data_IF_944484992863
#
_entry.id   IF_944484992863
#
_cell.length_a   1.000
_cell.length_b   1.000
_cell.length_c   1.000
_cell.angle_alpha   90.00
_cell.angle_beta   90.00
_cell.angle_gamma   90.00
#
_symmetry.space_group_name_H-M   'P 1'
#
loop_
_entity.id
_entity.type
_entity.pdbx_description
1 polymer ?
#
# COMPACT_ATOMS: atom_id res chain seq x y z
N UNK A 1 13.79 12.90 1.96
CA UNK A 1 12.32 13.13 1.42
C UNK A 1 12.96 12.69 -0.04
N UNK A 2 12.53 11.47 -0.56
CA UNK A 2 12.76 11.34 -1.98
C UNK A 2 11.62 11.32 -2.50
N UNK A 3 11.83 12.13 -3.86
CA UNK A 3 10.76 13.11 -5.22
C UNK A 3 10.27 11.51 -5.49
N UNK A 4 8.88 11.78 -5.34
CA UNK A 4 7.69 10.45 -6.00
C UNK A 4 7.32 10.57 -6.89
N UNK A 5 7.90 10.02 -8.56
CA UNK A 5 7.30 9.45 -9.91
C UNK A 5 5.93 9.54 -9.75
N UNK A 6 5.48 8.91 -8.85
CA UNK A 6 3.76 8.83 -9.01
C UNK A 6 3.26 10.32 -8.31
N UNK A 7 3.78 11.20 -8.17
CA UNK A 7 3.01 12.40 -7.40
C UNK A 7 2.47 13.15 -8.44
N UNK A 8 2.62 13.41 -9.38
CA UNK A 8 2.55 14.56 -10.39
C UNK A 8 1.00 13.56 -10.77
N UNK A 9 1.37 12.09 -11.10
CA UNK A 9 -0.20 11.50 -11.61
C UNK A 9 -1.18 11.44 -10.31
N UNK A 10 -0.58 11.69 -9.36
CA UNK A 10 -2.07 11.55 -8.19
C UNK A 10 -2.45 12.84 -7.92
N UNK A 11 -1.45 13.86 -7.94
CA UNK A 11 -2.26 15.54 -8.14
C UNK A 11 -2.83 15.80 -9.30
N UNK A 12 -2.71 15.15 -10.27
CA UNK A 12 -3.38 15.27 -11.41
C UNK A 12 -4.69 14.54 -11.49
N UNK A 13 -5.08 13.34 -10.60
CA UNK A 13 -6.02 12.60 -11.06
C UNK A 13 -7.22 13.06 -9.92
N UNK A 14 -6.15 13.24 -8.71
CA UNK A 14 -6.78 14.55 -7.64
C UNK A 14 -8.17 15.84 -8.05
N UNK A 15 -7.74 16.51 -9.16
CA UNK A 15 -8.33 16.92 -9.95
C UNK A 15 -9.88 17.11 -11.02
N UNK A 16 -9.67 15.54 -11.53
CA UNK A 16 -10.37 14.74 -12.14
C UNK A 16 -11.69 13.81 -11.36
N UNK A 17 -10.94 13.17 -10.22
CA UNK A 17 -11.84 12.14 -9.50
C UNK A 17 -12.37 12.99 -8.15
N UNK A 18 -13.13 12.62 -7.87
CA UNK A 18 -13.59 13.01 -6.37
C UNK A 18 -12.58 12.26 -5.29
N UNK A 19 -12.31 11.04 -5.65
CA UNK A 19 -11.51 10.69 -4.73
C UNK A 19 -9.96 9.61 -5.06
N UNK A 20 -9.39 9.83 -4.13
CA UNK A 20 -7.81 8.91 -4.82
C UNK A 20 -7.62 8.15 -4.17
N UNK A 21 -7.00 6.78 -4.35
CA UNK A 21 -6.72 6.16 -3.46
C UNK A 21 -5.49 5.54 -3.58
N UNK A 22 -4.15 5.61 -3.09
CA UNK A 22 -2.69 4.57 -2.96
C UNK A 22 -3.06 3.69 -2.36
N UNK A 23 -2.89 2.87 -2.98
CA UNK A 23 -2.39 1.59 -1.89
C UNK A 23 -1.35 0.67 -2.57
N UNK A 24 -0.23 0.30 -1.33
CA UNK A 24 0.90 -0.11 -1.35
C UNK A 24 1.36 -0.83 -0.28
N UNK A 25 2.33 -1.67 -0.15
CA UNK A 25 3.51 -2.41 1.31
C UNK A 25 3.15 -1.28 2.44
N UNK A 26 2.96 -1.78 3.07
CA UNK A 26 3.72 -0.78 4.58
C UNK A 26 5.05 -0.18 4.78
N UNK A 27 5.30 0.85 4.86
CA UNK A 27 6.92 1.33 4.98
C UNK A 27 7.63 2.03 3.03
N UNK A 28 6.36 1.60 2.23
CA UNK A 28 6.74 2.35 0.86
C UNK A 28 6.60 3.85 0.73
N UNK A 29 6.31 4.59 1.73
CA UNK A 29 6.50 5.72 1.82
C UNK A 29 4.62 6.40 1.48
N UNK A 30 3.25 5.95 1.59
CA UNK A 30 2.35 6.44 1.19
C UNK A 30 1.64 7.66 1.91
N UNK A 31 1.93 7.52 3.36
CA UNK A 31 1.43 8.52 4.23
C UNK A 31 2.49 9.84 3.57
N UNK A 32 3.64 9.63 3.78
CA UNK A 32 4.46 10.62 3.22
C UNK A 32 4.87 11.31 1.92
N UNK A 33 4.18 10.32 0.76
CA UNK A 33 3.73 10.67 -0.16
C UNK A 33 2.39 12.05 -0.11
N UNK A 34 1.60 11.47 0.53
CA UNK A 34 0.01 12.02 0.45
C UNK A 34 0.08 13.45 1.08
N UNK A 35 1.02 13.86 2.34
CA UNK A 35 1.13 14.76 3.12
C UNK A 35 1.68 15.80 2.67
N UNK A 36 2.87 15.14 1.70
CA UNK A 36 3.90 16.33 0.87
C UNK A 36 2.59 16.43 -0.19
N UNK A 37 2.07 15.86 -0.87
CA UNK A 37 1.05 16.37 -2.01
C UNK A 37 -0.22 17.48 -2.15
N UNK A 38 -0.94 16.94 -0.56
CA UNK A 38 -1.87 17.73 -0.33
C UNK A 38 -1.66 18.51 1.00
N UNK A 39 -0.76 18.46 1.21
CA UNK A 39 -0.48 19.75 3.03
C UNK A 39 -1.64 20.35 3.22
N UNK A 40 -2.48 21.21 2.75
CA UNK A 40 -3.73 21.87 3.13
C UNK A 40 -4.92 21.08 3.40
N UNK A 41 -4.81 19.79 3.30
CA UNK A 41 -6.10 18.67 3.34
C UNK A 41 -5.93 18.33 4.81
N UNK A 42 -6.92 18.24 5.64
CA UNK A 42 -6.76 17.36 6.95
C UNK A 42 -5.94 16.68 7.03
N UNK A 43 -4.91 15.91 7.93
CA UNK A 43 -4.96 14.61 8.01
C UNK A 43 -4.91 13.52 8.81
N UNK A 44 -6.07 12.66 8.84
CA UNK A 44 -6.82 11.64 9.62
C UNK A 44 -5.87 10.30 9.56
N UNK A 45 -5.63 9.86 10.72
CA UNK A 45 -5.19 8.31 10.42
C UNK A 45 -6.30 7.24 11.43
N UNK A 46 -6.64 6.18 10.46
CA UNK A 46 -7.68 5.47 11.31
C UNK A 46 -7.05 4.20 11.76
N UNK A 47 -5.71 4.25 12.11
CA UNK A 47 -5.12 3.34 12.31
C UNK A 47 -4.90 3.67 14.15
N UNK A 48 -4.94 4.95 14.78
CA UNK A 48 -5.72 5.47 15.80
C UNK A 48 -6.97 5.11 16.35
N UNK A 49 -7.24 4.16 17.41
CA UNK A 49 -7.95 3.51 17.82
C UNK A 49 -9.35 4.48 18.68
N UNK A 50 -8.53 5.59 19.01
CA UNK A 50 -9.92 7.05 19.53
C UNK A 50 -10.51 7.87 18.19
N UNK A 51 -9.83 7.45 16.94
CA UNK A 51 -10.08 8.06 15.89
C UNK A 51 -11.45 7.28 15.39
N UNK A 52 -10.57 5.96 14.88
CA UNK A 52 -11.55 5.04 14.63
C UNK A 52 -13.12 4.93 15.56
N UNK A 53 -13.04 4.82 17.06
CA UNK A 53 -14.05 4.59 17.46
C UNK A 53 -14.56 5.38 17.98
N UNK A 54 -14.39 6.85 17.52
CA UNK A 54 -15.15 8.25 17.36
C UNK A 54 -16.00 8.33 15.59
N UNK A 55 -15.34 7.78 14.60
CA UNK A 55 -16.05 7.46 13.22
C UNK A 55 -16.83 6.27 13.29
N UNK A 56 -16.81 5.08 14.00
CA UNK A 56 -17.50 4.01 13.93
C UNK A 56 -18.75 4.28 14.69
N UNK A 57 -18.65 5.03 15.89
CA UNK A 57 -20.07 5.54 16.50
C UNK A 57 -20.84 6.58 16.08
N UNK A 58 -20.72 7.87 15.31
CA UNK A 58 -21.07 8.53 14.16
C UNK A 58 -20.44 8.62 12.95
N UNK A 59 -20.52 7.98 11.72
CA UNK A 59 -19.59 8.14 10.71
C UNK A 59 -20.14 9.23 10.09
N UNK A 60 -21.48 10.09 10.07
CA UNK A 60 -22.18 11.05 9.48
C UNK A 60 -21.49 12.31 9.72
N UNK A 61 -21.60 12.31 11.23
CA UNK A 61 -21.12 12.84 12.40
C UNK A 61 -19.51 13.68 12.12
N UNK A 62 -18.79 12.67 11.83
CA UNK A 62 -17.48 12.36 11.77
C UNK A 62 -16.46 12.88 10.45
N UNK A 63 -17.39 12.57 9.57
CA UNK A 63 -17.06 13.09 8.08
C UNK A 63 -17.58 14.59 7.95
N UNK A 64 -18.37 14.42 8.28
CA UNK A 64 -18.95 16.01 8.23
C UNK A 64 -18.25 17.55 8.87
N UNK A 65 -17.14 17.28 9.60
CA UNK A 65 -15.93 18.05 9.73
C UNK A 65 -15.19 17.94 8.74
N UNK A 66 -15.18 17.25 7.80
CA UNK A 66 -14.11 17.26 6.46
C UNK A 66 -14.91 17.52 5.70
N UNK A 67 -16.26 18.53 5.21
CA UNK A 67 -16.49 18.82 4.36
C UNK A 67 -15.73 19.12 2.80
N UNK A 68 -14.86 19.87 3.01
CA UNK A 68 -14.40 19.93 2.39
C UNK A 68 -13.10 19.05 1.52
N UNK A 69 -13.50 17.95 2.38
CA UNK A 69 -12.34 16.66 2.52
C UNK A 69 -11.21 16.64 3.14
N UNK A 70 -10.69 15.20 3.53
CA UNK A 70 -9.47 14.99 4.08
C UNK A 70 -8.75 14.00 3.46
N UNK A 71 -7.32 13.74 3.91
CA UNK A 71 -6.76 12.55 3.79
C UNK A 71 -6.78 11.49 5.02
N UNK A 72 -7.20 10.56 4.47
CA UNK A 72 -7.67 9.13 5.34
C UNK A 72 -6.59 8.25 5.25
N UNK A 73 -6.07 7.84 6.27
CA UNK A 73 -4.55 7.02 6.41
C UNK A 73 -5.26 5.18 6.93
N UNK A 74 -4.80 4.09 6.06
CA UNK A 74 -5.11 3.03 6.48
C UNK A 74 -6.14 2.83 6.34
N UNK A 75 -7.45 3.27 5.64
CA UNK A 75 -8.51 3.25 5.33
C UNK A 75 -9.24 2.10 5.53
N UNK A 76 -7.96 0.40 5.17
CA UNK A 76 -8.32 -0.99 5.80
C UNK A 76 -8.71 -1.31 6.96
N UNK A 77 -8.59 0.03 7.78
CA UNK A 77 -8.78 -0.24 9.43
C UNK A 77 -10.80 -0.16 9.78
N UNK A 78 -11.19 0.41 8.44
CA UNK A 78 -12.66 0.84 9.15
C UNK A 78 -13.01 0.78 6.71
N UNK A 79 -13.49 -0.32 6.72
CA UNK A 79 -13.50 -0.35 5.49
C UNK A 79 -14.99 -0.02 5.20
N UNK A 80 -16.27 0.03 6.15
CA UNK A 80 -17.22 0.67 6.13
C UNK A 80 -17.77 1.83 6.12
N UNK A 81 -16.71 2.81 6.42
CA UNK A 81 -16.19 4.34 6.02
C UNK A 81 -16.41 4.83 5.04
N UNK A 82 -16.26 3.68 3.87
CA UNK A 82 -16.43 3.77 2.04
C UNK A 82 -17.80 4.36 2.04
N UNK A 83 -18.84 3.23 2.74
CA UNK A 83 -20.26 3.48 1.54
C UNK A 83 -20.73 5.00 2.21
N UNK A 84 -20.36 5.54 2.80
CA UNK A 84 -20.83 6.70 3.53
C UNK A 84 -19.72 7.95 2.85
N UNK A 85 -18.52 7.88 2.64
CA UNK A 85 -17.74 8.91 1.69
C UNK A 85 -18.06 8.86 0.52
N UNK A 86 -18.90 7.57 -0.22
CA UNK A 86 -19.78 7.72 -1.31
C UNK A 86 -21.11 8.16 -1.83
N UNK A 87 -21.41 8.54 -0.59
CA UNK A 87 -22.71 9.41 -0.60
C UNK A 87 -22.53 10.70 -0.24
N UNK A 88 -21.47 11.56 0.36
CA UNK A 88 -21.06 12.57 0.16
C UNK A 88 -20.16 13.07 -1.33
N UNK A 89 -19.46 11.80 -1.67
CA UNK A 89 -18.79 12.76 -2.93
C UNK A 89 -19.74 12.67 -4.34
N UNK A 90 -21.12 11.68 -4.20
CA UNK A 90 -22.25 11.60 -4.94
C UNK A 90 -23.09 13.09 -4.68
N UNK A 91 -23.00 13.79 -3.86
CA UNK A 91 -24.14 14.57 -3.65
C UNK A 91 -23.40 15.75 -4.05
N UNK A 92 -22.31 16.42 -3.43
CA UNK A 92 -21.06 17.49 -3.51
C UNK A 92 -20.62 17.36 -4.98
N UNK A 93 -19.82 16.30 -5.64
CA UNK A 93 -19.42 16.26 -6.60
C UNK A 93 -18.73 16.69 -7.31
N UNK A 94 -17.58 16.96 -6.05
CA UNK A 94 -16.57 18.21 -6.14
C UNK A 94 -14.86 17.14 -6.34
N UNK A 95 -14.18 17.70 -7.24
CA UNK A 95 -12.82 16.95 -7.76
C UNK A 95 -11.93 16.96 -6.56
N UNK A 96 -11.74 15.84 -5.87
CA UNK A 96 -9.79 15.77 -4.86
C UNK A 96 -10.56 15.92 -3.75
N UNK A 97 -11.73 15.55 -3.31
CA UNK A 97 -11.99 15.73 -1.62
C UNK A 97 -11.12 14.95 -0.63
N UNK A 98 -11.84 13.37 -1.05
CA UNK A 98 -11.08 12.16 -0.32
C UNK A 98 -9.61 11.96 -0.76
N UNK A 99 -9.03 11.51 -0.24
CA UNK A 99 -7.27 10.83 -0.43
C UNK A 99 -7.22 9.70 0.78
N UNK A 100 -7.38 8.80 0.22
CA UNK A 100 -7.55 7.67 0.73
C UNK A 100 -5.73 6.91 0.82
N UNK A 101 -5.80 6.43 1.89
CA UNK A 101 -4.51 5.41 1.76
C UNK A 101 -4.74 4.26 2.32
N UNK A 102 -3.78 3.20 1.88
CA UNK A 102 -4.21 1.80 2.73
C UNK A 102 -2.97 0.56 2.30
N UNK A 103 -2.91 -0.21 2.58
CA UNK A 103 -2.61 -1.40 2.58
C UNK A 103 -2.42 -2.18 1.78
N UNK A 104 -2.31 -2.99 0.79
CA UNK A 104 -2.35 -3.82 -0.64
C UNK A 104 -3.21 -4.92 0.32
N UNK A 105 -4.67 -5.07 0.59
CA UNK A 105 -5.10 -6.18 0.99
C UNK A 105 -6.01 -6.35 0.34
N UNK A 106 -6.20 -7.85 -0.22
CA UNK A 106 -7.05 -8.24 -1.06
C UNK A 106 -8.56 -7.11 -0.79
N UNK A 107 -9.29 -7.62 0.40
CA UNK A 107 -10.62 -6.70 0.71
C UNK A 107 -10.21 -5.84 0.64
N UNK A 108 -9.52 -4.29 0.88
CA UNK A 108 -9.79 -3.46 0.66
C UNK A 108 -9.54 -3.03 -0.54
N UNK A 109 -9.20 -3.79 -1.85
CA UNK A 109 -9.13 -3.85 -3.15
C UNK A 109 -10.84 -4.27 -3.60
N UNK A 110 -11.49 -5.05 -2.62
CA UNK A 110 -13.10 -5.33 -3.25
C UNK A 110 -13.70 -4.26 -2.57
N UNK A 111 -13.34 -3.72 -1.35
CA UNK A 111 -14.34 -2.86 -0.87
C UNK A 111 -13.91 -1.72 -2.08
N UNK A 112 -12.89 -0.78 -2.15
CA UNK A 112 -12.89 0.02 -2.85
C UNK A 112 -13.46 -0.09 -3.93
N UNK A 113 -12.60 -1.35 -5.02
CA UNK A 113 -13.63 -1.51 -6.30
C UNK A 113 -15.22 -1.92 -6.56
N UNK A 114 -15.79 -2.11 -4.87
CA UNK A 114 -17.31 -2.08 -5.18
C UNK A 114 -17.72 -0.75 -4.89
N UNK A 115 -17.46 -0.16 -3.50
CA UNK A 115 -18.36 0.84 -3.20
C UNK A 115 -18.02 2.08 -4.00
N UNK A 116 -16.44 2.19 -4.34
CA UNK A 116 -16.08 3.37 -5.11
C UNK A 116 -15.71 3.63 -6.19
N UNK A 117 -16.86 2.52 -6.87
CA UNK A 117 -16.24 1.87 -8.27
C UNK A 117 -16.61 3.45 -9.10
N UNK A 118 -16.11 3.74 -10.30
CA UNK A 118 -15.90 5.01 -10.81
C UNK A 118 -15.46 6.19 -10.60
N UNK A 119 -15.61 6.13 -9.33
CA UNK A 119 -15.53 7.22 -7.79
C UNK A 119 -14.05 7.79 -7.94
N UNK A 120 -13.51 6.67 -7.73
CA UNK A 120 -11.83 6.70 -6.90
C UNK A 120 -10.98 6.64 -8.64
N UNK A 121 -9.96 7.32 -8.79
CA UNK A 121 -8.59 6.91 -9.40
C UNK A 121 -7.84 6.02 -8.00
N UNK A 122 -7.33 4.51 -8.80
CA UNK A 122 -6.44 3.70 -7.65
C UNK A 122 -5.25 3.69 -8.11
N UNK A 123 -4.29 4.03 -7.34
CA UNK A 123 -2.61 4.39 -7.37
C UNK A 123 -2.04 3.21 -6.60
N UNK A 124 -1.04 2.56 -7.12
CA UNK A 124 -0.31 1.71 -6.14
C UNK A 124 1.13 1.91 -6.20
N UNK A 125 1.40 2.73 -4.97
CA UNK A 125 3.19 3.21 -4.43
C UNK A 125 3.71 2.02 -3.66
N UNK A 126 5.11 1.47 -4.83
CA UNK A 126 5.62 0.49 -4.72
C UNK A 126 6.74 1.08 -3.39
N UNK A 127 7.76 0.46 -2.97
CA UNK A 127 9.00 1.14 -2.38
C UNK A 127 9.89 1.80 -3.79
N UNK A 128 11.01 2.48 -3.23
CA UNK A 128 11.84 3.48 -4.29
C UNK A 128 12.15 2.72 -5.57
N UNK A 129 11.52 3.52 -6.78
CA UNK A 129 12.26 2.78 -8.23
C UNK A 129 13.23 3.23 -8.12
N UNK A 130 14.41 2.34 -9.20
CA UNK A 130 15.99 2.33 -9.01
C UNK A 130 16.07 3.95 -9.95
N UNK A 131 15.51 4.80 -9.93
CA UNK A 131 15.41 5.96 -10.84
C UNK A 131 14.94 7.17 -9.25
N UNK A 132 14.26 6.55 -8.50
CA UNK A 132 13.61 7.33 -7.45
C UNK A 132 14.91 7.18 -6.97
N UNK A 133 15.64 6.31 -6.31
CA UNK A 133 16.72 5.97 -5.74
C UNK A 133 18.22 6.54 -6.63
N UNK A 134 18.31 6.55 -7.74
CA UNK A 134 19.64 7.24 -8.53
C UNK A 134 19.18 8.71 -8.63
N UNK A 135 18.17 9.50 -8.56
CA UNK A 135 17.92 10.71 -8.89
C UNK A 135 19.03 10.90 -9.96
N UNK A 136 19.54 12.29 -9.32
CA UNK A 136 20.79 12.79 -10.29
C UNK A 136 21.88 12.36 -9.93
N UNK A 137 22.10 11.07 -9.01
CA UNK A 137 23.47 10.58 -8.29
C UNK A 137 23.96 9.63 -9.25
N UNK A 138 25.57 10.49 -10.09
CA UNK A 138 25.79 9.38 -10.91
C UNK A 138 26.69 8.69 -10.47
N UNK A 139 26.97 8.56 -8.92
CA UNK A 139 28.08 6.87 -8.31
C UNK A 139 26.53 5.85 -7.72
N UNK A 140 25.34 6.15 -8.65
CA UNK A 140 24.66 5.15 -8.17
C UNK A 140 25.21 3.87 -8.47
N UNK A 141 25.30 2.89 -7.47
CA UNK A 141 25.69 1.64 -7.38
C UNK A 141 24.16 0.12 -7.87
N UNK A 142 24.21 -0.08 -9.03
CA UNK A 142 23.01 -0.77 -8.94
C UNK A 142 23.50 -2.06 -8.05
N UNK A 143 24.71 -2.81 -7.86
CA UNK A 143 25.08 -3.81 -6.73
C UNK A 143 24.87 -3.79 -5.62
N UNK A 144 24.60 -2.48 -5.17
CA UNK A 144 24.58 -1.95 -3.84
C UNK A 144 23.57 -2.09 -3.74
N UNK A 145 22.45 -1.37 -4.60
CA UNK A 145 20.91 -1.25 -4.72
C UNK A 145 20.47 -3.29 -4.39
N UNK A 146 20.55 -3.99 -4.95
CA UNK A 146 20.37 -5.30 -4.84
C UNK A 146 19.84 -5.62 -3.24
N UNK A 147 21.03 -5.32 -2.50
CA UNK A 147 20.96 -6.04 -1.69
C UNK A 147 20.29 -4.67 -0.46
N UNK A 148 20.36 -3.69 -0.61
CA UNK A 148 19.50 -2.48 0.24
C UNK A 148 18.20 -2.38 -0.41
N UNK A 149 17.96 -3.14 -1.64
CA UNK A 149 16.46 -2.51 -1.97
C UNK A 149 15.91 -1.04 -1.95
N UNK A 150 14.48 -0.84 -2.26
CA UNK A 150 13.84 0.44 -2.37
C UNK A 150 12.73 0.67 -1.32
N UNK A 151 12.82 0.27 -0.07
CA UNK A 151 12.43 0.64 1.00
C UNK A 151 13.05 2.30 1.55
N UNK A 152 12.03 3.45 1.35
CA UNK A 152 12.71 4.47 1.67
C UNK A 152 13.80 4.80 3.02
N UNK A 153 13.04 3.71 4.28
CA UNK A 153 13.43 3.93 5.37
C UNK A 153 15.14 3.50 5.88
N UNK A 154 15.59 2.40 4.60
CA UNK A 154 16.52 1.58 4.54
C UNK A 154 17.72 2.86 4.02
N UNK A 155 17.15 3.79 3.49
CA UNK A 155 18.28 4.44 2.71
C UNK A 155 17.93 6.00 3.90
N UNK A 156 17.39 6.45 3.66
CA UNK A 156 16.71 7.77 4.66
C UNK A 156 17.34 7.74 6.09
N UNK A 157 17.73 6.58 7.05
CA UNK A 157 18.11 5.63 8.40
C UNK A 157 19.44 5.27 8.11
N UNK A 158 20.22 5.04 6.91
CA UNK A 158 20.94 4.08 6.62
C UNK A 158 21.01 2.97 7.46
N UNK A 159 19.95 1.85 7.61
CA UNK A 159 19.40 0.80 8.19
C UNK A 159 20.39 -0.50 7.48
N UNK A 160 21.10 -1.06 8.76
CA UNK A 160 21.64 -2.51 8.38
C UNK A 160 20.41 -3.57 7.66
N UNK A 161 20.70 -3.43 5.79
CA UNK A 161 19.69 -3.93 5.25
C UNK A 161 18.71 -5.62 5.54
N UNK A 162 20.39 -6.48 6.25
CA UNK A 162 19.65 -7.42 6.65
C UNK A 162 18.86 -7.59 7.61
N UNK A 163 18.96 -6.98 8.77
CA UNK A 163 17.84 -6.38 10.00
C UNK A 163 16.89 -5.98 9.58
N UNK A 164 16.67 -4.72 8.54
CA UNK A 164 15.40 -4.61 8.10
C UNK A 164 14.92 -5.51 7.66
N UNK A 165 15.34 -6.35 6.34
CA UNK A 165 14.50 -7.07 5.18
C UNK A 165 13.94 -8.45 6.43
N UNK A 166 14.82 -9.11 7.49
CA UNK A 166 13.95 -9.87 8.20
C UNK A 166 13.37 -9.63 9.16
N UNK A 167 13.49 -8.37 9.77
CA UNK A 167 12.07 -7.56 10.69
C UNK A 167 10.87 -7.33 9.87
N UNK A 168 11.04 -7.12 8.61
CA UNK A 168 9.87 -6.31 7.63
C UNK A 168 9.63 -7.85 7.14
N UNK A 169 10.01 -8.75 6.92
CA UNK A 169 9.02 -10.07 6.69
C UNK A 169 8.86 -10.70 7.79
N UNK A 170 9.61 -10.95 8.95
CA UNK A 170 8.48 -11.52 10.17
C UNK A 170 7.64 -10.98 10.06
N UNK A 171 7.42 -9.53 10.40
CA UNK A 171 6.14 -8.77 10.82
C UNK A 171 5.30 -8.62 9.97
N UNK A 172 5.53 -8.80 8.75
CA UNK A 172 4.57 -8.69 7.15
C UNK A 172 3.77 -10.09 7.45
N UNK A 173 4.30 -10.84 8.04
CA UNK A 173 3.98 -12.55 7.77
C UNK A 173 3.29 -12.78 8.87
N UNK A 174 3.58 -12.54 9.91
CA UNK A 174 2.76 -12.37 11.44
C UNK A 174 1.59 -11.59 11.13
N UNK A 175 1.02 -10.01 10.74
CA UNK A 175 0.23 -9.48 10.56
C UNK A 175 -0.46 -9.62 9.62
N UNK A 176 0.11 -9.02 8.03
CA UNK A 176 -0.44 -9.08 6.77
C UNK A 176 -0.71 -10.48 6.41
N UNK A 177 -0.18 -11.55 6.26
CA UNK A 177 -0.67 -12.73 5.69
C UNK A 177 -1.09 -13.66 6.76
N UNK A 178 -1.18 -13.54 8.04
CA UNK A 178 -1.81 -13.86 9.02
C UNK A 178 -3.09 -13.72 9.21
N UNK A 179 -3.43 -12.66 9.27
CA UNK A 179 -4.79 -12.06 9.22
C UNK A 179 -5.58 -12.37 7.69
N UNK A 180 -5.26 -12.79 6.59
CA UNK A 180 -5.86 -12.96 5.47
C UNK A 180 -6.01 -13.95 4.56
N UNK A 181 -4.50 -14.90 4.98
CA UNK A 181 -4.63 -16.46 4.28
C UNK A 181 -4.27 -17.03 5.78
N UNK A 182 -5.38 -17.64 5.79
CA UNK A 182 -4.95 -19.02 6.70
C UNK A 182 -3.56 -20.03 6.66
N UNK A 183 -2.56 -19.11 6.34
CA UNK A 183 -1.25 -19.80 5.94
C UNK A 183 -1.46 -20.64 6.63
N UNK A 184 -1.15 -21.98 6.87
CA UNK A 184 -1.40 -23.54 7.77
C UNK A 184 -0.11 -23.14 8.53
N UNK A 185 0.93 -22.89 7.91
CA UNK A 185 2.20 -22.84 7.88
C UNK A 185 2.98 -21.86 7.36
N UNK A 186 3.60 -20.83 8.54
CA UNK A 186 4.73 -19.69 8.26
C UNK A 186 5.82 -20.30 7.51
N UNK A 187 6.54 -21.19 8.26
CA UNK A 187 7.74 -22.03 7.90
C UNK A 187 7.72 -22.42 6.28
N UNK A 188 6.51 -22.95 5.94
CA UNK A 188 6.81 -23.07 4.70
C UNK A 188 6.89 -22.20 3.57
N UNK A 189 6.03 -20.70 4.07
CA UNK A 189 6.18 -19.61 3.12
C UNK A 189 7.51 -19.20 3.78
N UNK A 190 8.24 -19.27 4.36
CA UNK A 190 9.69 -18.69 4.61
C UNK A 190 10.60 -19.27 3.94
N UNK A 191 10.03 -20.66 3.76
CA UNK A 191 10.95 -21.55 2.72
C UNK A 191 10.68 -21.73 1.17
N UNK A 192 9.52 -21.05 1.24
CA UNK A 192 9.07 -20.70 -0.28
C UNK A 192 9.76 -19.24 -0.51
N UNK A 193 9.87 -18.31 0.06
CA UNK A 193 11.17 -17.28 -0.24
C UNK A 193 12.35 -17.62 -0.36
N UNK A 194 13.10 -17.99 0.50
CA UNK A 194 14.23 -18.79 0.44
C UNK A 194 14.61 -19.43 -0.79
N UNK A 195 13.98 -20.31 -1.49
CA UNK A 195 13.38 -21.13 -2.49
C UNK A 195 13.25 -20.26 -3.92
N UNK A 196 12.79 -19.39 -4.48
CA UNK A 196 12.48 -18.27 -5.18
C UNK A 196 14.18 -17.24 -5.31
N UNK A 197 14.51 -16.61 -3.87
CA UNK A 197 16.27 -16.34 -3.71
C UNK A 197 16.86 -17.06 -4.28
N UNK A 198 16.90 -18.00 -4.19
CA UNK A 198 18.31 -19.22 -4.88
C UNK A 198 18.05 -19.16 -6.26
N UNK A 199 16.70 -18.74 -7.03
CA UNK A 199 16.36 -19.45 -8.15
C UNK A 199 16.23 -17.67 -9.20
N UNK A 200 16.82 -16.69 -8.45
CA UNK A 200 16.59 -15.43 -8.79
C UNK A 200 17.00 -15.26 -10.72
N UNK A 201 16.87 -14.98 -11.85
CA UNK A 201 17.41 -14.91 -13.43
C UNK A 201 16.92 -16.39 -13.70
N UNK A 202 16.45 -17.21 -13.21
CA UNK A 202 15.97 -18.45 -13.50
C UNK A 202 14.67 -18.64 -14.16
N UNK A 203 13.99 -19.46 -15.15
CA UNK A 203 13.36 -20.00 -15.82
C UNK A 203 12.47 -20.65 -14.42
N UNK A 204 11.06 -19.45 -14.23
CA UNK A 204 9.96 -20.20 -13.11
C UNK A 204 9.54 -21.64 -13.40
N UNK A 205 9.89 -22.76 -12.88
CA UNK A 205 9.51 -24.11 -12.88
C UNK A 205 8.60 -23.69 -11.32
N UNK A 206 7.47 -24.06 -11.21
CA UNK A 206 6.17 -24.27 -10.33
C UNK A 206 6.54 -25.50 -9.97
N UNK A 207 6.13 -26.58 -10.48
CA UNK A 207 5.99 -28.02 -10.49
C UNK A 207 7.60 -28.35 -9.35
N UNK A 208 8.66 -28.07 -9.71
CA UNK A 208 9.87 -28.25 -8.93
C UNK A 208 10.05 -27.55 -7.51
N UNK A 209 9.33 -26.46 -7.78
CA UNK A 209 8.99 -25.35 -6.40
C UNK A 209 8.22 -25.86 -5.34
N UNK A 210 6.99 -26.39 -5.85
CA UNK A 210 5.89 -27.02 -5.13
C UNK A 210 6.36 -28.20 -4.42
N UNK A 211 7.51 -29.12 -5.35
CA UNK A 211 7.95 -30.68 -4.85
C UNK A 211 8.87 -30.10 -3.82
N UNK A 212 9.79 -29.39 -4.41
CA UNK A 212 10.79 -28.87 -3.05
C UNK A 212 10.12 -28.04 -1.82
N UNK A 213 9.10 -27.93 -2.17
CA UNK A 213 8.06 -27.20 -1.04
C UNK A 213 7.38 -28.07 0.19
N UNK A 214 7.22 -29.17 -0.28
CA UNK A 214 6.12 -30.80 -0.32
C UNK A 214 4.70 -30.28 -0.73
N UNK A 215 4.30 -28.79 -1.49
CA UNK A 215 2.80 -28.14 -1.37
C UNK A 215 2.71 -28.19 -2.88
N UNK A 216 1.35 -28.19 -3.38
CA UNK A 216 1.18 -28.25 -4.49
C UNK A 216 1.33 -26.64 -4.84
N UNK A 217 1.44 -25.93 -5.48
CA UNK A 217 1.56 -24.69 -5.93
C UNK A 217 0.48 -24.31 -7.24
N UNK A 218 -0.64 -23.68 -6.85
CA UNK A 218 -1.54 -23.32 -7.86
C UNK A 218 -1.47 -21.76 -7.95
N UNK A 219 -1.25 -21.47 -9.74
CA UNK A 219 -1.48 -20.14 -9.78
C UNK A 219 -2.44 -19.86 -9.62
N UNK A 220 -3.03 -19.18 -9.15
CA UNK A 220 -4.39 -18.08 -9.46
C UNK A 220 -4.44 -16.79 -10.27
N UNK A 221 -4.15 -17.18 -11.72
CA UNK A 221 -4.54 -16.16 -12.32
C UNK A 221 -5.35 -14.67 -11.79
N UNK A 222 -4.82 -13.54 -11.30
CA UNK A 222 -5.74 -12.78 -10.58
C UNK A 222 -6.11 -11.74 -12.18
N UNK A 223 -6.85 -12.33 -12.73
CA UNK A 223 -7.81 -11.41 -14.01
C UNK A 223 -7.10 -9.81 -13.69
N UNK A 224 -5.74 -9.38 -14.36
CA UNK A 224 -5.90 -7.59 -14.18
C UNK A 224 -6.85 -7.19 -14.53
N UNK A 225 -8.18 -6.53 -14.11
CA UNK A 225 -8.69 -5.75 -14.59
C UNK A 225 -8.63 -4.09 -14.11
#
# INVERSE_FOLDING_TARGET
MFSRDLTSSVVNAARQYPIVTILGPRQSGKTTLVRAAFPEKPYVSLENPDVRSRALADPKAFLAQFAQGAILDEVQRLPELLSWIQGIVDEQNCSGQFILTGSYQSELKKGVGQTLAGRTAIFRLLPLSVNELKGDNRCFSLWKNVFTGGFPRVHEQNLDPTLFYSSYLSTFLERDLGAQVQVRDLNQFRDFLRLLAGRVGQLVNFTSLGNDLGACLRMRVVARA
#
